data_IF_800336097093
#
_entry.id   IF_800336097093
#
_cell.length_a   1.000
_cell.length_b   1.000
_cell.length_c   1.000
_cell.angle_alpha   90.00
_cell.angle_beta   90.00
_cell.angle_gamma   90.00
#
_symmetry.space_group_name_H-M   'P 1'
#
loop_
_entity.id
_entity.type
_entity.pdbx_description
1 polymer ?
#
# COMPACT_ATOMS: atom_id res chain seq x y z
N UNK A 1 -6.50 15.08 -19.04
CA UNK A 1 -6.33 14.55 -17.79
C UNK A 1 -6.17 13.10 -16.99
N UNK A 2 -5.02 12.48 -17.31
CA UNK A 2 -4.16 10.98 -16.90
C UNK A 2 -4.90 10.97 -15.67
N UNK A 3 -6.36 9.46 -15.79
CA UNK A 3 -6.69 9.18 -14.64
C UNK A 3 -4.85 8.20 -14.47
N UNK A 4 -4.33 8.33 -13.43
CA UNK A 4 -3.42 7.62 -13.37
C UNK A 4 -3.57 6.38 -12.38
N UNK A 5 -4.13 5.42 -13.38
CA UNK A 5 -3.10 4.36 -13.78
C UNK A 5 -2.00 3.85 -12.74
N UNK A 6 -2.36 3.44 -11.93
CA UNK A 6 -1.86 2.56 -10.62
C UNK A 6 -2.99 2.21 -10.03
N UNK A 7 -3.50 1.05 -10.25
CA UNK A 7 -3.73 0.09 -10.13
C UNK A 7 -2.96 -0.47 -8.72
N UNK A 8 -2.00 0.24 -7.90
CA UNK A 8 -1.43 -0.32 -6.87
C UNK A 8 -1.61 -1.72 -6.41
N UNK A 9 -0.89 -2.66 -7.45
CA UNK A 9 -1.59 -4.58 -6.89
C UNK A 9 -2.10 -4.93 -5.56
N UNK A 10 -1.62 -4.01 -4.74
CA UNK A 10 -2.44 -4.63 -3.53
C UNK A 10 -2.79 -3.40 -2.29
N UNK A 11 -2.77 -2.24 -2.67
CA UNK A 11 -3.31 -1.06 -2.10
C UNK A 11 -4.08 -0.26 -2.89
N UNK A 12 -4.86 0.42 -2.25
CA UNK A 12 -5.85 1.52 -2.77
C UNK A 12 -5.15 2.76 -1.66
N UNK A 13 -5.27 3.53 -2.24
CA UNK A 13 -4.61 5.20 -1.70
C UNK A 13 -5.75 5.79 -1.58
N UNK A 14 -6.16 6.47 -0.42
CA UNK A 14 -7.61 7.29 -0.29
C UNK A 14 -6.54 8.50 0.59
N UNK A 15 -6.36 9.04 -0.23
CA UNK A 15 -5.75 10.36 -0.31
C UNK A 15 -6.22 11.55 0.59
N UNK A 16 -7.58 11.46 0.64
CA UNK A 16 -8.25 12.74 1.59
C UNK A 16 -8.29 11.97 3.01
N UNK A 17 -8.07 10.81 3.63
CA UNK A 17 -7.79 10.23 5.01
C UNK A 17 -6.27 10.22 4.86
N UNK A 18 -5.88 10.30 3.87
CA UNK A 18 -4.01 9.67 4.44
C UNK A 18 -3.55 7.99 4.55
N UNK A 19 -4.91 7.35 4.21
CA UNK A 19 -4.53 5.64 4.66
C UNK A 19 -4.42 4.94 3.33
N UNK A 20 -3.83 4.07 3.25
CA UNK A 20 -3.93 2.83 2.29
C UNK A 20 -5.26 1.44 2.59
N UNK A 21 -5.42 1.24 1.46
CA UNK A 21 -6.88 0.23 2.07
C UNK A 21 -5.92 -1.04 1.30
N UNK A 22 -5.50 -2.26 2.14
CA UNK A 22 -5.50 -3.51 1.27
C UNK A 22 -6.13 -3.86 0.97
N UNK A 23 -6.01 -4.64 -0.73
CA UNK A 23 -7.35 -5.37 -1.31
C UNK A 23 -7.60 -6.55 -1.13
N UNK A 24 -6.89 -7.23 -0.36
CA UNK A 24 -6.91 -8.22 -0.30
C UNK A 24 -7.44 -8.71 1.18
N UNK A 25 -7.16 -8.03 2.11
CA UNK A 25 -7.62 -7.97 3.46
C UNK A 25 -9.13 -6.96 4.24
N UNK A 26 -8.99 -5.98 2.80
CA UNK A 26 -9.63 -4.60 3.30
C UNK A 26 -9.39 -3.99 4.13
N UNK A 27 -7.81 -4.16 5.11
CA UNK A 27 -7.67 -3.61 6.08
C UNK A 27 -6.81 -2.06 5.69
N UNK A 28 -7.27 -0.93 6.75
CA UNK A 28 -6.73 0.08 6.79
C UNK A 28 -5.60 0.64 7.31
N UNK A 29 -4.69 0.92 6.58
CA UNK A 29 -3.32 1.36 7.03
C UNK A 29 -2.35 2.40 6.66
N UNK A 30 -1.46 2.62 7.08
CA UNK A 30 -0.95 4.20 7.27
C UNK A 30 -0.03 4.15 6.64
N UNK A 31 0.25 5.11 5.43
CA UNK A 31 1.43 4.91 4.61
C UNK A 31 2.74 4.68 4.95
N UNK A 32 2.59 4.96 6.23
CA UNK A 32 4.02 4.82 7.35
C UNK A 32 4.50 2.87 7.38
N UNK A 33 3.04 2.58 8.15
CA UNK A 33 3.07 1.26 8.32
C UNK A 33 3.41 0.20 7.28
N UNK A 34 2.83 0.15 5.73
CA UNK A 34 2.50 -0.32 5.32
C UNK A 34 3.97 -1.81 4.37
N UNK A 35 4.75 -1.17 4.86
CA UNK A 35 6.24 -2.14 5.37
C UNK A 35 5.78 -3.18 6.34
N UNK A 36 5.52 -2.34 8.04
CA UNK A 36 5.49 -3.41 8.56
C UNK A 36 4.48 -4.49 8.82
N UNK A 37 3.41 -4.09 8.04
CA UNK A 37 1.88 -4.66 7.57
C UNK A 37 1.93 -5.02 6.61
N UNK A 38 3.09 -5.47 5.57
CA UNK A 38 3.21 -6.23 4.28
C UNK A 38 3.96 -7.92 5.05
N UNK A 39 5.02 -7.39 5.54
CA UNK A 39 5.65 -8.14 6.16
C UNK A 39 5.04 -8.85 7.18
N UNK A 40 4.06 -8.84 7.99
CA UNK A 40 3.68 -9.43 9.01
C UNK A 40 1.86 -10.21 8.55
N UNK A 41 1.09 -9.61 7.90
CA UNK A 41 0.32 -10.08 7.40
C UNK A 41 -0.01 -11.01 6.08
N UNK A 42 1.01 -10.54 5.03
CA UNK A 42 1.55 -11.18 4.09
C UNK A 42 2.75 -12.00 4.01
N UNK A 43 3.49 -11.71 4.55
CA UNK A 43 4.89 -12.49 4.85
C UNK A 43 5.68 -11.77 3.70
N UNK A 44 5.46 -10.81 3.12
CA UNK A 44 6.07 -10.63 1.73
C UNK A 44 7.46 -9.77 2.27
N UNK A 45 8.66 -10.20 1.55
CA UNK A 45 9.94 -9.76 1.67
C UNK A 45 10.16 -8.12 1.92
N UNK A 46 11.53 -8.24 2.54
CA UNK A 46 11.82 -6.81 2.97
C UNK A 46 11.80 -6.09 1.23
N UNK A 47 12.20 -6.28 0.35
CA UNK A 47 12.63 -5.34 -0.96
C UNK A 47 11.56 -5.24 -1.51
N UNK A 48 10.63 -6.25 -1.36
CA UNK A 48 9.04 -5.80 -2.30
C UNK A 48 8.55 -5.42 -1.28
N UNK A 49 8.05 -4.95 -0.13
CA UNK A 49 7.35 -4.89 0.84
C UNK A 49 7.79 -2.67 1.18
N UNK A 50 8.98 -2.79 0.31
CA UNK A 50 9.78 -0.96 0.44
C UNK A 50 9.38 -0.95 -0.84
N UNK A 51 9.54 -1.51 -2.05
CA UNK A 51 9.09 -1.26 -3.30
C UNK A 51 7.46 -0.69 -2.99
N UNK A 52 6.40 -1.79 -2.74
CA UNK A 52 5.17 -1.25 -2.55
C UNK A 52 4.84 0.00 -1.88
N UNK A 53 5.65 0.00 -0.91
CA UNK A 53 5.19 1.20 0.12
C UNK A 53 5.65 2.61 -0.11
N UNK A 54 6.74 2.77 -1.43
CA UNK A 54 6.98 3.31 -1.94
C UNK A 54 6.39 4.06 -3.00
N UNK A 55 5.68 3.26 -4.02
CA UNK A 55 4.65 3.57 -4.86
C UNK A 55 3.18 3.96 -4.28
N UNK A 56 3.10 3.19 -3.02
CA UNK A 56 1.73 4.21 -1.94
C UNK A 56 2.12 5.57 -1.80
N UNK A 57 3.02 6.12 -1.33
CA UNK A 57 3.61 6.95 -0.98
C UNK A 57 3.93 8.22 -2.29
N UNK A 58 4.06 7.79 -3.47
CA UNK A 58 4.26 8.60 -4.58
C UNK A 58 2.87 9.28 -4.94
#
# INVERSE_FOLDING_TARGET
IAKTNVKLQHFEHLAAYSIAICKECKHSVLPRHIKSYLQRAHKVKQKQAKNIAKRVRS
#
